data_IF_464559738387
#
_entry.id   IF_464559738387
#
_cell.length_a   1.000
_cell.length_b   1.000
_cell.length_c   1.000
_cell.angle_alpha   90.00
_cell.angle_beta   90.00
_cell.angle_gamma   90.00
#
_symmetry.space_group_name_H-M   'P 1'
#
loop_
_entity.id
_entity.type
_entity.pdbx_description
1 polymer ?
#
# COMPACT_ATOMS: atom_id res chain seq x y z
N UNK A 1 -37.78 -33.98 7.84
CA UNK A 1 -38.06 -32.28 8.27
C UNK A 1 -38.01 -31.56 6.90
N UNK A 2 -39.23 -30.61 7.07
CA UNK A 2 -40.17 -29.82 5.92
C UNK A 2 -39.12 -29.63 5.04
N UNK A 3 -39.22 -29.52 3.67
CA UNK A 3 -38.55 -28.73 2.30
C UNK A 3 -38.24 -27.21 2.54
N UNK A 4 -39.17 -26.23 3.45
CA UNK A 4 -39.07 -25.33 4.06
C UNK A 4 -37.95 -25.03 4.84
N UNK A 5 -37.94 -25.96 5.65
CA UNK A 5 -35.93 -25.55 6.50
C UNK A 5 -34.76 -26.42 5.82
N UNK A 6 -34.96 -26.55 4.50
CA UNK A 6 -34.14 -27.41 3.86
C UNK A 6 -33.52 -26.58 2.89
N UNK A 7 -34.72 -25.47 2.30
CA UNK A 7 -34.49 -24.40 1.71
C UNK A 7 -33.87 -23.43 2.47
N UNK A 8 -34.27 -22.56 3.83
CA UNK A 8 -33.75 -21.92 4.52
C UNK A 8 -32.15 -21.78 4.54
N UNK A 9 -31.69 -23.35 5.42
CA UNK A 9 -30.29 -23.80 5.49
C UNK A 9 -29.68 -23.34 4.38
N UNK A 10 -29.89 -23.31 3.13
CA UNK A 10 -29.53 -23.33 1.81
C UNK A 10 -29.36 -21.74 1.69
N UNK A 11 -30.49 -21.27 1.64
CA UNK A 11 -30.42 -19.79 1.22
C UNK A 11 -28.84 -19.08 2.05
N UNK A 12 -29.30 -19.57 3.50
CA UNK A 12 -28.66 -18.60 4.33
C UNK A 12 -27.09 -19.53 4.60
N UNK A 13 -26.69 -20.52 4.09
CA UNK A 13 -25.05 -20.77 3.41
C UNK A 13 -24.63 -20.24 2.35
N UNK A 14 -25.55 -19.65 1.62
CA UNK A 14 -25.16 -19.26 0.44
C UNK A 14 -24.78 -17.73 0.51
N UNK A 15 -25.86 -17.11 1.41
CA UNK A 15 -25.53 -15.96 2.39
C UNK A 15 -24.77 -15.24 2.99
N UNK A 16 -24.17 -16.77 4.09
CA UNK A 16 -23.10 -16.58 4.27
C UNK A 16 -21.97 -16.51 4.06
N UNK A 17 -21.50 -17.46 2.65
CA UNK A 17 -20.59 -17.43 1.79
C UNK A 17 -20.49 -16.42 1.13
N UNK A 18 -21.23 -15.75 0.13
CA UNK A 18 -21.37 -14.60 -0.14
C UNK A 18 -20.74 -13.14 0.98
N UNK A 19 -20.92 -13.11 2.01
CA UNK A 19 -20.26 -12.09 2.56
C UNK A 19 -18.81 -12.66 3.63
N UNK A 20 -18.84 -13.69 3.65
CA UNK A 20 -17.47 -14.19 3.89
C UNK A 20 -16.42 -14.13 2.52
N UNK A 21 -16.59 -13.96 1.02
CA UNK A 21 -16.18 -13.59 0.33
C UNK A 21 -15.88 -12.41 0.09
N UNK A 22 -16.66 -11.02 0.73
CA UNK A 22 -17.00 -9.65 0.64
C UNK A 22 -15.84 -9.50 1.73
N UNK A 23 -15.46 -10.28 2.73
CA UNK A 23 -14.79 -10.15 3.93
C UNK A 23 -13.08 -10.31 3.46
N UNK A 24 -13.08 -11.48 2.81
CA UNK A 24 -11.92 -12.05 2.64
C UNK A 24 -11.18 -10.84 0.89
N UNK A 25 -12.30 -10.67 0.36
CA UNK A 25 -11.69 -9.33 -0.73
C UNK A 25 -11.59 -8.17 0.02
N UNK A 26 -11.97 -7.70 0.85
CA UNK A 26 -12.00 -5.99 1.65
C UNK A 26 -10.52 -6.39 2.17
N UNK A 27 -9.89 -7.59 3.25
CA UNK A 27 -8.74 -7.82 3.70
C UNK A 27 -7.85 -7.90 2.88
N UNK A 28 -8.03 -8.64 1.59
CA UNK A 28 -6.82 -8.51 0.54
C UNK A 28 -6.76 -7.73 0.20
N UNK A 29 -7.38 -6.71 -0.49
CA UNK A 29 -7.18 -4.95 -0.84
C UNK A 29 -6.39 -4.42 0.01
N UNK A 30 -6.94 -4.26 1.69
CA UNK A 30 -6.26 -3.93 2.32
C UNK A 30 -4.27 -3.96 2.91
N UNK A 31 -4.48 -5.08 2.43
CA UNK A 31 -3.02 -5.76 2.39
C UNK A 31 -1.92 -5.40 1.58
N UNK A 32 -2.59 -5.78 0.45
CA UNK A 32 -1.69 -5.03 -0.63
C UNK A 32 -0.81 -4.46 -0.89
N UNK A 33 -1.64 -2.97 -0.15
CA UNK A 33 -1.54 -1.56 -0.26
C UNK A 33 -0.33 -1.36 0.86
N UNK A 34 -0.44 -2.39 2.00
CA UNK A 34 0.87 -2.19 2.95
C UNK A 34 2.28 -2.71 3.15
N UNK A 35 2.64 -2.99 2.21
CA UNK A 35 3.70 -3.96 1.73
C UNK A 35 4.82 -2.83 1.76
N UNK A 36 4.16 -1.88 0.88
CA UNK A 36 4.89 -0.92 0.58
C UNK A 36 5.54 0.17 1.75
N UNK A 37 4.41 0.51 2.54
CA UNK A 37 4.18 1.18 3.77
C UNK A 37 5.08 0.74 4.66
N UNK A 38 5.04 -0.53 5.10
CA UNK A 38 5.88 -1.36 6.01
C UNK A 38 7.70 -1.13 5.63
N UNK A 39 8.00 -0.98 4.19
CA UNK A 39 9.03 -0.89 4.11
C UNK A 39 9.40 0.83 4.40
N UNK A 40 8.54 1.38 4.17
CA UNK A 40 8.93 2.77 4.02
C UNK A 40 8.88 3.44 6.05
N UNK A 41 7.94 2.71 6.37
CA UNK A 41 8.04 3.04 7.72
C UNK A 41 9.19 2.76 8.37
N UNK A 42 9.79 1.53 8.03
CA UNK A 42 11.21 0.65 8.65
C UNK A 42 12.61 1.36 7.91
N UNK A 43 12.22 1.94 6.92
CA UNK A 43 13.25 2.59 6.57
C UNK A 43 13.46 4.21 6.83
N UNK A 44 12.28 4.94 7.37
CA UNK A 44 12.28 6.06 7.80
C UNK A 44 13.13 6.26 9.85
N UNK A 45 12.36 4.95 10.28
CA UNK A 45 12.92 4.34 11.68
C UNK A 45 14.12 4.01 11.89
N UNK A 46 14.99 3.48 11.05
CA UNK A 46 16.33 3.41 10.88
C UNK A 46 17.45 4.64 10.45
N UNK A 47 16.46 5.53 9.73
CA UNK A 47 17.02 6.63 9.78
C UNK A 47 17.08 7.65 11.01
N UNK A 48 16.52 7.08 12.13
CA UNK A 48 15.96 8.16 13.20
C UNK A 48 14.79 8.74 13.27
N UNK A 49 14.06 8.73 11.94
CA UNK A 49 12.63 9.51 11.97
C UNK A 49 11.60 9.17 12.41
N UNK A 50 10.42 9.81 12.46
CA UNK A 50 9.36 9.32 12.83
C UNK A 50 8.10 9.38 11.13
N UNK A 51 7.59 8.52 11.09
CA UNK A 51 6.27 8.76 9.94
C UNK A 51 5.24 9.72 10.23
N UNK A 52 5.02 10.86 9.31
CA UNK A 52 3.75 11.72 9.65
C UNK A 52 2.43 10.55 9.80
N UNK A 53 1.48 10.06 10.44
CA UNK A 53 0.13 9.29 9.74
C UNK A 53 -0.50 10.27 9.00
N UNK A 54 -0.54 8.94 7.73
CA UNK A 54 -1.18 9.67 6.48
C UNK A 54 -0.32 10.37 5.51
N UNK A 55 1.07 10.71 5.61
CA UNK A 55 1.92 11.50 5.07
C UNK A 55 2.56 10.50 3.75
N UNK A 56 1.84 9.64 3.25
CA UNK A 56 2.78 8.69 2.36
C UNK A 56 1.64 9.07 1.48
N UNK A 57 1.84 9.14 -0.02
CA UNK A 57 0.57 9.63 -1.02
C UNK A 57 1.91 9.05 -1.85
N UNK A 58 1.33 7.90 -2.96
CA UNK A 58 1.39 7.92 -4.53
C UNK A 58 1.82 9.18 -5.20
N UNK A 59 2.57 9.20 -6.05
CA UNK A 59 2.63 10.87 -7.15
C UNK A 59 2.74 10.14 -8.36
N UNK A 60 2.41 11.21 -9.20
CA UNK A 60 2.83 10.85 -10.40
C UNK A 60 4.00 11.16 -11.13
N UNK A 61 4.90 10.68 -12.22
CA UNK A 61 6.52 11.14 -12.27
C UNK A 61 6.71 12.76 -12.24
N UNK A 62 5.68 13.60 -12.61
CA UNK A 62 6.23 14.89 -13.05
C UNK A 62 6.00 15.97 -11.53
N UNK A 63 5.95 15.02 -10.60
CA UNK A 63 5.72 15.55 -9.58
C UNK A 63 6.93 15.25 -8.52
N UNK A 64 7.95 14.46 -8.66
CA UNK A 64 8.55 14.35 -8.04
C UNK A 64 10.11 14.29 -8.57
N UNK A 65 11.38 14.10 -7.60
CA UNK A 65 12.20 14.62 -8.46
C UNK A 65 13.19 13.65 -9.10
N UNK A 66 12.71 12.36 -9.44
CA UNK A 66 13.10 11.19 -10.08
C UNK A 66 13.28 11.37 -11.72
N UNK A 67 14.47 11.48 -12.49
CA UNK A 67 14.38 11.61 -13.86
C UNK A 67 13.83 10.50 -14.53
N UNK A 68 13.57 9.10 -13.81
CA UNK A 68 12.99 8.48 -14.50
C UNK A 68 12.29 7.67 -13.83
N UNK A 69 10.91 7.61 -14.27
CA UNK A 69 9.98 6.68 -13.85
C UNK A 69 9.35 5.53 -14.52
N UNK A 70 9.83 4.45 -14.67
CA UNK A 70 9.67 3.26 -15.92
C UNK A 70 8.28 3.22 -15.65
N UNK A 71 7.47 3.18 -16.38
CA UNK A 71 6.04 3.03 -16.95
C UNK A 71 5.12 1.97 -16.26
N UNK A 72 5.92 1.64 -15.14
CA UNK A 72 5.36 0.52 -13.75
C UNK A 72 5.65 1.10 -12.33
N UNK A 73 6.69 2.19 -12.33
CA UNK A 73 6.96 2.08 -10.80
C UNK A 73 6.12 3.14 -9.84
N UNK A 74 5.70 3.19 -8.79
CA UNK A 74 4.86 3.67 -7.95
C UNK A 74 5.69 4.25 -7.31
N UNK A 75 5.94 5.94 -7.30
CA UNK A 75 6.85 6.95 -6.60
C UNK A 75 5.94 7.34 -5.30
N UNK A 76 6.25 7.52 -4.35
CA UNK A 76 5.83 7.71 -2.96
C UNK A 76 6.56 8.91 -2.12
N UNK A 77 5.63 9.94 -2.38
CA UNK A 77 6.13 11.50 -1.23
C UNK A 77 5.96 10.85 0.33
N UNK A 78 7.34 11.01 1.16
CA UNK A 78 6.69 10.53 2.50
C UNK A 78 7.38 12.23 3.12
N UNK A 79 6.57 12.33 4.54
CA UNK A 79 6.66 13.27 5.07
C UNK A 79 6.86 12.47 6.66
N UNK A 80 8.18 13.00 7.17
CA UNK A 80 8.51 12.50 8.39
C UNK A 80 9.20 13.47 9.58
N UNK A 81 9.47 13.42 10.66
CA UNK A 81 9.91 14.31 11.98
C UNK A 81 11.44 13.45 11.98
N UNK A 82 12.37 14.58 12.04
CA UNK A 82 13.20 13.93 12.57
C UNK A 82 14.12 15.48 13.10
N UNK A 83 14.58 15.14 14.40
CA UNK A 83 15.27 15.86 15.19
C UNK A 83 14.52 17.35 14.94
N UNK A 84 13.12 16.98 15.48
CA UNK A 84 12.13 18.14 15.85
C UNK A 84 11.21 18.57 14.38
N UNK A 85 11.98 18.34 13.03
CA UNK A 85 11.71 19.17 12.17
C UNK A 85 10.88 18.20 11.22
N UNK A 86 10.03 18.67 10.31
CA UNK A 86 9.48 18.11 9.45
C UNK A 86 10.31 18.13 7.87
N UNK A 87 10.81 17.07 7.53
CA UNK A 87 11.53 16.77 6.10
C UNK A 87 10.16 15.54 5.30
N UNK A 88 11.08 15.41 4.09
CA UNK A 88 10.16 15.17 2.50
C UNK A 88 11.22 14.78 1.62
N UNK A 89 11.09 13.23 2.04
CA UNK A 89 11.35 11.57 1.41
C UNK A 89 10.34 11.20 0.27
N UNK A 90 11.31 10.86 -0.69
CA UNK A 90 10.68 10.54 -1.66
C UNK A 90 11.44 8.74 -2.07
N UNK A 91 10.51 8.28 -2.34
CA UNK A 91 10.70 6.83 -2.78
C UNK A 91 10.29 6.02 -3.94
N UNK A 92 10.90 5.63 -5.00
CA UNK A 92 10.37 5.11 -5.91
C UNK A 92 10.43 3.51 -5.80
N UNK A 93 9.39 2.87 -6.01
CA UNK A 93 9.10 1.16 -5.32
C UNK A 93 8.97 0.79 -7.05
N UNK A 94 10.38 -0.45 -7.04
CA UNK A 94 9.96 -1.60 -8.02
C UNK A 94 8.89 -1.94 -8.00
N UNK A 95 8.49 -1.77 -9.47
CA UNK A 95 6.81 -2.80 -9.63
C UNK A 95 7.51 -4.25 -10.43
N UNK A 96 7.03 -5.09 -9.58
CA UNK A 96 7.34 -6.57 -9.85
C UNK A 96 6.88 -7.15 -10.94
N UNK A 97 5.57 -6.59 -11.92
CA UNK A 97 4.93 -6.92 -12.27
C UNK A 97 4.92 -6.09 -14.39
N UNK A 98 6.12 -5.27 -14.42
CA UNK A 98 6.50 -4.64 -15.52
C UNK A 98 7.57 -5.25 -15.93
N UNK A 99 7.70 -5.94 -17.17
CA UNK A 99 8.94 -6.04 -17.57
C UNK A 99 10.55 -4.72 -17.88
N UNK A 100 10.05 -3.51 -17.72
CA UNK A 100 10.28 -2.52 -17.84
C UNK A 100 10.04 -1.39 -16.39
N UNK A 101 11.44 -1.84 -15.72
CA UNK A 101 11.24 -1.42 -14.49
C UNK A 101 12.79 -0.33 -13.94
N UNK A 102 12.27 0.76 -13.44
CA UNK A 102 13.50 1.12 -12.71
C UNK A 102 13.85 0.35 -11.27
N UNK A 103 15.29 0.57 -11.20
CA UNK A 103 15.88 -0.30 -9.75
C UNK A 103 15.21 1.23 -8.28
N UNK A 104 14.40 0.34 -7.13
CA UNK A 104 14.19 0.93 -5.98
C UNK A 104 15.29 1.96 -6.46
N UNK A 105 14.84 3.11 -5.54
CA UNK A 105 15.41 3.88 -5.05
C UNK A 105 15.30 5.24 -4.20
N UNK A 106 15.86 5.95 -3.18
CA UNK A 106 15.24 6.91 -1.94
C UNK A 106 15.98 8.02 -2.17
N UNK A 107 15.49 9.10 -1.89
CA UNK A 107 15.58 10.30 -2.33
C UNK A 107 15.50 11.32 -0.74
N UNK A 108 16.34 11.71 0.15
CA UNK A 108 16.37 11.95 1.24
C UNK A 108 16.93 13.56 1.33
N UNK A 109 16.05 14.44 2.16
CA UNK A 109 16.63 15.57 2.08
C UNK A 109 18.28 15.55 2.86
N UNK A 110 19.09 16.13 2.66
CA UNK A 110 20.62 16.37 2.92
C UNK A 110 20.26 16.66 4.63
#
# INVERSE_FOLDING_TARGET
MEATKKSKVIILSFLIGAICMGVIAYIGMSYGGRAHMTNIEAKILERGGALVAGSVMAVPKDESPFEKSGKGNTIFRIKYTKDGNEHLAWYRSKNQSSIISEPEEWIFPE
#
